data_IF_258784351914
#
_entry.id   IF_258784351914
#
_cell.length_a   1.000
_cell.length_b   1.000
_cell.length_c   1.000
_cell.angle_alpha   90.00
_cell.angle_beta   90.00
_cell.angle_gamma   90.00
#
_symmetry.space_group_name_H-M   'P 1'
#
loop_
_entity.id
_entity.type
_entity.pdbx_description
1 polymer ?
#
# COMPACT_ATOMS: atom_id res chain seq x y z
N UNK A 1 11.91 11.29 -16.07
CA UNK A 1 11.04 10.20 -15.46
C UNK A 1 9.70 9.93 -16.09
N UNK A 2 9.36 8.41 -16.33
CA UNK A 2 8.39 8.33 -16.97
C UNK A 2 7.03 7.78 -15.83
N UNK A 3 6.04 7.41 -15.81
CA UNK A 3 4.86 7.22 -14.45
C UNK A 3 5.12 6.03 -14.10
N UNK A 4 5.68 4.64 -14.91
CA UNK A 4 6.21 3.49 -14.75
C UNK A 4 7.48 3.65 -13.53
N UNK A 5 8.65 4.25 -14.05
CA UNK A 5 9.05 4.50 -13.43
C UNK A 5 9.64 4.92 -11.97
N UNK A 6 8.27 6.18 -11.89
CA UNK A 6 7.91 6.34 -10.61
C UNK A 6 7.34 5.93 -10.10
N UNK A 7 6.30 4.80 -10.40
CA UNK A 7 5.69 4.26 -9.77
C UNK A 7 6.22 2.97 -8.62
N UNK A 8 7.38 2.44 -9.97
CA UNK A 8 8.30 1.47 -9.16
C UNK A 8 9.35 2.04 -8.43
N UNK A 9 9.78 3.51 -8.18
CA UNK A 9 10.69 4.14 -7.10
C UNK A 9 9.77 4.47 -5.66
N UNK A 10 8.23 4.70 -6.14
CA UNK A 10 7.53 4.58 -4.93
C UNK A 10 7.60 3.15 -4.51
N UNK A 11 6.99 2.30 -4.81
CA UNK A 11 6.94 0.83 -4.21
C UNK A 11 8.36 0.47 -3.46
N UNK A 12 9.93 1.00 -4.13
CA UNK A 12 10.96 0.74 -3.42
C UNK A 12 10.68 1.44 -2.30
N UNK A 13 10.67 3.03 -2.79
CA UNK A 13 10.34 4.07 -1.12
C UNK A 13 9.47 3.69 -0.04
N UNK A 14 8.60 2.93 -0.40
CA UNK A 14 7.30 2.57 0.42
C UNK A 14 8.00 1.33 1.37
N UNK A 15 8.70 0.20 0.62
CA UNK A 15 9.24 -0.96 1.31
C UNK A 15 10.57 -0.45 2.01
N UNK A 16 11.77 0.27 1.36
CA UNK A 16 12.38 1.09 2.89
C UNK A 16 12.24 1.41 3.61
N UNK A 17 11.00 2.34 4.26
CA UNK A 17 10.24 2.50 5.05
C UNK A 17 9.96 1.95 6.06
N UNK A 18 9.23 0.29 5.58
CA UNK A 18 8.70 -0.05 6.21
C UNK A 18 9.63 -1.42 7.10
N UNK A 19 10.96 -1.41 6.12
CA UNK A 19 12.17 -2.02 6.54
C UNK A 19 13.01 -1.48 7.93
N UNK A 20 12.44 0.07 7.63
CA UNK A 20 12.84 0.82 8.64
C UNK A 20 12.58 0.95 10.46
N UNK A 21 10.82 0.39 10.22
CA UNK A 21 10.14 -0.22 11.42
C UNK A 21 10.05 -1.55 11.51
N UNK A 22 10.80 -2.21 11.04
CA UNK A 22 11.53 -3.65 11.66
C UNK A 22 11.22 -4.73 10.32
N UNK A 23 10.34 -4.91 9.55
CA UNK A 23 9.17 -5.54 8.55
C UNK A 23 10.31 -5.98 7.59
N UNK A 24 10.30 -6.92 7.31
CA UNK A 24 11.26 -7.80 6.38
C UNK A 24 10.20 -7.28 4.77
N UNK A 25 10.03 -6.03 4.69
CA UNK A 25 9.44 -5.45 3.56
C UNK A 25 10.32 -5.32 2.32
N UNK A 26 9.61 -5.61 1.07
CA UNK A 26 10.30 -5.72 -0.48
C UNK A 26 8.75 -5.45 -1.31
N UNK A 27 9.67 -4.84 -2.34
CA UNK A 27 8.86 -4.54 -3.55
C UNK A 27 8.23 -6.00 -4.31
N UNK A 28 7.26 -5.43 -4.71
CA UNK A 28 5.78 -7.46 -5.29
C UNK A 28 6.53 -7.51 -6.76
N UNK A 29 6.60 -8.48 -7.29
CA UNK A 29 6.77 -9.05 -8.12
C UNK A 29 5.36 -8.86 -9.28
N UNK A 30 4.89 -7.89 -9.62
CA UNK A 30 3.77 -8.15 -10.49
C UNK A 30 4.19 -8.84 -11.84
N UNK A 31 5.07 -9.61 -12.11
CA UNK A 31 5.22 -10.04 -13.25
C UNK A 31 4.58 -11.25 -13.69
N UNK A 32 3.82 -11.43 -13.77
CA UNK A 32 2.65 -12.85 -14.25
C UNK A 32 1.04 -12.20 -13.57
N UNK A 33 0.38 -11.82 -14.71
CA UNK A 33 -0.81 -11.47 -14.64
C UNK A 33 -1.61 -12.48 -14.29
N UNK A 34 -2.24 -12.69 -12.81
CA UNK A 34 -3.43 -13.24 -12.27
C UNK A 34 -3.96 -12.94 -11.16
N UNK A 35 -3.02 -12.46 -9.96
CA UNK A 35 -2.92 -12.23 -8.91
C UNK A 35 -3.07 -11.16 -8.27
N UNK A 36 -4.08 -11.17 -7.25
CA UNK A 36 -3.76 -9.28 -6.34
C UNK A 36 -2.85 -9.54 -5.68
N UNK A 37 -1.08 -9.53 -5.95
CA UNK A 37 -0.11 -9.42 -5.29
C UNK A 37 0.00 -7.64 -4.95
N UNK A 38 0.20 -7.35 -3.68
CA UNK A 38 0.25 -6.23 -2.93
C UNK A 38 1.61 -5.68 -3.71
N UNK A 39 1.38 -4.17 -4.02
CA UNK A 39 2.70 -3.61 -4.51
C UNK A 39 3.70 -3.71 -3.69
N UNK A 40 3.91 -3.93 -2.44
CA UNK A 40 4.70 -4.22 -1.37
C UNK A 40 4.08 -5.76 0.01
N UNK A 41 5.35 -6.53 -0.20
CA UNK A 41 5.30 -7.56 0.57
C UNK A 41 5.97 -7.70 2.11
N UNK A 42 6.20 -8.83 2.39
CA UNK A 42 6.76 -8.72 3.75
C UNK A 42 5.58 -8.46 5.05
N UNK A 43 4.80 -7.53 4.55
CA UNK A 43 3.75 -7.43 6.11
C UNK A 43 2.95 -8.22 6.53
N UNK A 44 2.95 -9.22 7.09
CA UNK A 44 1.89 -9.67 7.67
C UNK A 44 0.48 -9.21 7.80
N UNK A 45 -0.34 -9.61 7.10
CA UNK A 45 -2.31 -9.30 7.15
C UNK A 45 -2.76 -8.51 6.77
N UNK A 46 -1.45 -7.41 5.75
CA UNK A 46 -1.49 -6.16 5.08
C UNK A 46 -1.58 -6.20 3.97
N UNK A 47 -2.63 -5.26 2.98
CA UNK A 47 -2.35 -5.58 1.18
C UNK A 47 -2.11 -3.75 1.15
N UNK A 48 -0.57 -3.48 0.89
CA UNK A 48 -0.52 -2.39 0.64
C UNK A 48 -0.55 -1.93 -1.11
N UNK A 49 -1.57 -1.01 -1.66
CA UNK A 49 -1.53 -0.49 -2.84
C UNK A 49 -0.63 0.96 -2.54
N UNK A 50 0.48 1.39 -3.12
CA UNK A 50 1.50 3.02 -2.98
C UNK A 50 1.28 3.07 -4.29
N UNK A 51 0.64 4.98 -4.12
CA UNK A 51 0.61 5.63 -5.13
C UNK A 51 1.50 6.86 -5.00
N UNK A 52 2.68 7.14 -5.50
CA UNK A 52 3.25 8.30 -5.83
C UNK A 52 2.87 9.16 -6.62
N UNK A 53 1.43 9.74 -6.27
CA UNK A 53 0.85 10.66 -7.24
C UNK A 53 0.63 12.02 -6.78
N UNK A 54 0.60 13.36 -7.82
CA UNK A 54 0.41 14.44 -7.36
C UNK A 54 -1.38 14.24 -7.27
N UNK A 55 -1.83 13.92 -8.20
CA UNK A 55 -3.76 14.23 -8.03
C UNK A 55 -3.98 12.84 -8.18
N UNK A 56 -3.50 12.43 -6.48
CA UNK A 56 -4.40 11.40 -6.17
C UNK A 56 -5.40 11.06 -6.17
N UNK A 57 -6.58 10.25 -7.04
CA UNK A 57 -7.88 9.75 -6.56
C UNK A 57 -7.81 8.27 -5.27
N UNK A 58 -7.96 9.39 -3.74
CA UNK A 58 -7.73 8.18 -3.02
C UNK A 58 -9.03 7.14 -3.00
N UNK A 59 -10.28 7.16 -3.31
CA UNK A 59 -11.31 6.59 -3.04
C UNK A 59 -11.11 5.54 -4.54
N UNK A 60 -10.48 5.68 -5.28
CA UNK A 60 -10.60 4.75 -6.34
C UNK A 60 -9.18 3.97 -5.98
N UNK A 61 -7.97 4.19 -5.82
CA UNK A 61 -7.23 3.40 -4.97
C UNK A 61 -7.48 2.83 -3.92
N UNK A 62 -8.26 2.93 -2.62
CA UNK A 62 -8.90 2.64 -2.16
C UNK A 62 -9.98 1.09 -2.29
N UNK A 63 -10.26 1.67 -3.61
CA UNK A 63 -11.44 0.70 -4.11
C UNK A 63 -10.19 -0.46 -4.70
N UNK A 64 -9.76 -0.17 -5.43
CA UNK A 64 -8.00 -1.00 -6.51
C UNK A 64 -7.37 -1.74 -4.94
N UNK A 65 -7.28 -1.22 -3.66
CA UNK A 65 -6.54 -2.53 -2.25
C UNK A 65 -7.74 -3.07 -1.59
N UNK A 66 -8.75 -2.69 -2.25
CA UNK A 66 -9.83 -3.75 -1.26
C UNK A 66 -10.07 -4.75 -2.28
N UNK A 67 -10.32 -4.46 -4.07
CA UNK A 67 -10.78 -5.48 -4.51
C UNK A 67 -9.25 -6.93 -4.68
N UNK A 68 -8.11 -5.97 -4.82
CA UNK A 68 -6.76 -6.90 -4.60
C UNK A 68 -6.84 -7.62 -3.33
N UNK A 69 -6.59 -6.92 -2.30
CA UNK A 69 -6.72 -7.50 -1.12
C UNK A 69 -7.46 -9.21 -0.75
N UNK A 70 -6.51 -10.32 -0.41
CA UNK A 70 -6.51 -11.40 0.00
C UNK A 70 -7.79 -11.67 0.91
N UNK A 71 -8.32 -12.77 1.51
CA UNK A 71 -9.20 -12.73 2.51
C UNK A 71 -7.94 -12.75 4.00
N UNK A 72 -8.48 -12.24 4.82
CA UNK A 72 -7.42 -12.32 6.02
C UNK A 72 -6.59 -10.88 6.13
N UNK A 73 -6.28 -9.88 4.56
CA UNK A 73 -5.53 -9.26 4.72
C UNK A 73 -6.18 -7.60 4.74
N UNK A 74 -5.67 -7.18 5.53
CA UNK A 74 -6.10 -5.40 5.78
C UNK A 74 -6.23 -4.93 4.31
N UNK A 75 -6.90 -3.71 3.60
CA UNK A 75 -6.31 -3.04 2.57
C UNK A 75 -5.57 -1.91 2.97
N UNK A 76 -4.88 -1.46 2.47
CA UNK A 76 -3.90 -0.31 3.34
C UNK A 76 -3.55 0.70 1.50
N UNK A 77 -3.99 1.90 1.71
CA UNK A 77 -3.23 2.98 0.82
C UNK A 77 -2.18 3.82 1.23
N UNK A 78 -0.64 3.53 0.87
CA UNK A 78 0.17 3.98 1.25
C UNK A 78 0.82 5.41 0.23
N UNK A 79 0.44 6.40 0.48
CA UNK A 79 0.67 7.62 -0.66
C UNK A 79 1.17 8.50 -0.23
N UNK A 80 1.99 9.66 -1.49
CA UNK A 80 2.76 10.67 -1.28
C UNK A 80 2.32 11.42 -2.62
N UNK A 81 2.16 12.95 -2.43
CA UNK A 81 2.57 13.86 -3.10
C UNK A 81 3.79 14.08 -3.10
N UNK A 82 4.36 14.42 -4.33
CA UNK A 82 6.12 15.05 -4.63
C UNK A 82 6.49 16.28 -3.64
N UNK A 83 7.58 15.87 -2.75
CA UNK A 83 8.15 16.26 -1.60
C UNK A 83 7.02 16.73 -0.48
N UNK A 84 5.98 15.34 -0.51
CA UNK A 84 5.59 15.87 0.63
C UNK A 84 5.68 14.51 1.65
N UNK A 85 5.66 13.98 2.70
CA UNK A 85 5.74 12.85 3.58
C UNK A 85 4.74 11.85 3.08
N UNK A 86 4.82 10.76 3.28
CA UNK A 86 4.46 9.79 3.10
C UNK A 86 3.04 9.67 4.45
N UNK A 87 1.55 9.09 3.89
CA UNK A 87 0.35 8.89 4.49
C UNK A 87 0.12 7.53 4.37
N UNK A 88 -0.62 6.88 5.36
CA UNK A 88 -1.27 5.67 5.01
C UNK A 88 -3.12 6.42 5.08
N UNK A 89 -3.71 5.26 4.20
CA UNK A 89 -5.24 5.35 4.55
C UNK A 89 -5.66 4.16 4.91
N UNK A 90 -6.58 4.00 5.49
CA UNK A 90 -7.73 3.00 5.73
C UNK A 90 -8.94 3.28 6.04
N UNK A 91 -9.59 2.46 5.90
CA UNK A 91 -11.31 2.33 6.18
C UNK A 91 -10.97 2.78 7.73
N UNK A 92 -12.39 3.35 7.93
CA UNK A 92 -12.27 3.92 9.57
C UNK A 92 -12.48 2.41 10.27
N UNK A 93 -13.74 1.42 9.67
CA UNK A 93 -13.43 0.30 10.43
C UNK A 93 -12.31 -0.91 10.74
N UNK A 94 -11.04 -0.98 9.45
CA UNK A 94 -9.97 -1.25 9.32
C UNK A 94 -8.97 -0.54 10.60
N UNK A 95 -9.27 0.69 10.70
CA UNK A 95 -8.77 1.33 11.42
C UNK A 95 -9.18 1.02 13.01
N UNK A 96 -10.44 1.14 13.36
CA UNK A 96 -10.89 0.63 14.61
C UNK A 96 -10.47 -0.55 15.06
N UNK A 97 -10.57 -1.80 14.13
CA UNK A 97 -9.68 -3.03 14.65
C UNK A 97 -8.39 -3.34 14.81
N UNK A 98 -7.79 -2.43 13.99
CA UNK A 98 -6.02 -1.75 14.50
C UNK A 98 -6.05 -1.38 15.55
N UNK A 99 -6.78 -0.58 16.19
CA UNK A 99 -6.39 0.24 17.55
C UNK A 99 -7.36 -0.86 18.63
N UNK A 100 -7.86 -2.05 18.42
CA UNK A 100 -8.19 -2.85 19.55
C UNK A 100 -9.74 -2.50 20.02
N UNK A 101 -10.55 -2.06 19.43
CA UNK A 101 -11.67 -1.49 19.71
C UNK A 101 -12.52 -1.95 18.52
N UNK A 102 -13.10 -3.20 19.28
CA UNK A 102 -14.42 -4.26 18.75
C UNK A 102 -15.22 -3.81 20.16
N UNK A 103 -16.65 -3.73 19.68
CA UNK A 103 -17.75 -3.97 20.53
C UNK A 103 -17.87 -5.56 20.39
#
# INVERSE_FOLDING_TARGET
>A
MNSREKGKRGEIEAAHILQQYGFDARRGQQYCGANGDADVIGTPGLHFEIKRNEHLNIEAAMKQSVHDAREGETPVVMHRKNRSEWMVTLRLDDFMKLIGKKE
#
